data_IF_759979226336
#
_entry.id   IF_759979226336
#
_cell.length_a   1.000
_cell.length_b   1.000
_cell.length_c   1.000
_cell.angle_alpha   90.00
_cell.angle_beta   90.00
_cell.angle_gamma   90.00
#
_symmetry.space_group_name_H-M   'P 1'
#
loop_
_entity.id
_entity.type
_entity.pdbx_description
1 polymer ?
#
# COMPACT_ATOMS: atom_id res chain seq x y z
N UNK A 1 4.09 25.42 14.91
CA UNK A 1 3.37 24.42 14.37
C UNK A 1 2.79 24.48 12.88
N UNK A 2 3.93 24.21 12.02
CA UNK A 2 3.36 24.40 10.63
C UNK A 2 2.72 23.64 10.05
N UNK A 3 1.49 24.06 10.05
CA UNK A 3 0.33 23.49 8.91
C UNK A 3 0.45 23.00 8.01
N UNK A 4 1.21 23.36 7.67
CA UNK A 4 1.40 22.36 5.70
C UNK A 4 2.13 20.95 6.62
N UNK A 5 3.31 20.81 7.39
CA UNK A 5 3.54 19.66 7.58
C UNK A 5 2.84 18.55 8.42
N UNK A 6 1.96 19.12 9.20
CA UNK A 6 1.05 17.96 9.95
C UNK A 6 -0.15 17.69 8.62
N UNK A 7 -0.05 18.35 7.55
CA UNK A 7 -1.35 18.04 6.90
C UNK A 7 -0.56 17.00 5.88
N UNK A 8 0.88 17.26 5.95
CA UNK A 8 1.51 16.32 4.68
C UNK A 8 1.80 15.04 5.84
N UNK A 9 1.96 14.66 7.21
CA UNK A 9 2.13 13.91 8.32
C UNK A 9 1.21 13.08 8.39
N UNK A 10 -0.48 13.51 8.04
CA UNK A 10 -1.59 13.13 8.04
C UNK A 10 -1.61 12.11 6.62
N UNK A 11 -1.23 12.65 5.52
CA UNK A 11 -1.59 12.32 4.27
C UNK A 11 -0.79 11.07 4.52
N UNK A 12 0.53 10.48 5.09
CA UNK A 12 1.58 9.70 4.94
C UNK A 12 1.28 8.42 5.86
N UNK A 13 0.72 9.02 6.46
CA UNK A 13 -0.33 7.89 7.51
C UNK A 13 -1.27 7.28 6.92
N UNK A 14 -2.24 8.38 5.90
CA UNK A 14 -3.52 7.76 5.59
C UNK A 14 -3.47 6.90 4.32
N UNK A 15 -2.11 7.34 3.59
CA UNK A 15 -1.30 6.21 2.51
C UNK A 15 -0.65 5.08 3.07
N UNK A 16 -0.25 4.93 4.39
CA UNK A 16 0.04 3.54 5.01
C UNK A 16 -1.05 2.92 5.58
N UNK A 17 -2.52 3.24 5.63
CA UNK A 17 -3.43 2.75 6.09
C UNK A 17 -4.29 2.17 4.76
N UNK A 18 -4.07 2.77 3.55
CA UNK A 18 -4.48 2.19 1.99
C UNK A 18 -3.47 1.20 1.50
N UNK A 19 -2.39 0.98 2.09
CA UNK A 19 -1.42 0.03 2.09
C UNK A 19 -1.51 -1.26 2.86
N UNK A 20 -1.92 -0.92 3.76
CA UNK A 20 -2.35 -1.91 4.92
C UNK A 20 -3.22 -2.78 4.37
N UNK A 21 -4.32 -1.96 4.40
CA UNK A 21 -5.90 -2.39 3.17
C UNK A 21 -5.22 -3.37 1.99
N UNK A 22 -4.36 -2.97 1.24
CA UNK A 22 -3.81 -3.28 0.08
C UNK A 22 -3.54 -5.21 0.94
N UNK A 23 -2.54 -5.12 1.65
CA UNK A 23 -1.96 -5.91 1.61
C UNK A 23 -3.03 -7.65 2.54
N UNK A 24 -3.87 -6.96 2.97
CA UNK A 24 -5.40 -7.48 3.81
C UNK A 24 -6.22 -7.83 2.43
N UNK A 25 -6.17 -7.18 1.27
CA UNK A 25 -7.10 -7.27 0.27
C UNK A 25 -6.27 -8.36 -0.17
N UNK A 26 -5.18 -8.76 -0.81
CA UNK A 26 -4.08 -9.45 -1.43
C UNK A 26 -4.36 -11.29 -0.30
N UNK A 27 -4.84 -10.78 0.55
CA UNK A 27 -5.05 -12.51 1.52
C UNK A 27 -6.27 -13.05 1.09
N UNK A 28 -7.19 -11.92 0.82
CA UNK A 28 -8.85 -12.50 0.82
C UNK A 28 -8.93 -12.19 -0.71
N UNK A 29 -9.55 -14.02 -0.99
CA UNK A 29 -9.98 -13.71 -2.23
C UNK A 29 -11.22 -13.04 -2.83
N UNK A 30 -11.24 -11.72 -4.17
CA UNK A 30 -12.54 -10.95 -4.36
C UNK A 30 -12.95 -11.24 -4.87
N UNK A 31 -14.63 -11.72 -4.78
CA UNK A 31 -15.44 -11.75 -5.92
C UNK A 31 -15.07 -10.60 -6.79
N UNK A 32 -15.53 -11.18 -8.45
CA UNK A 32 -15.42 -10.28 -9.15
C UNK A 32 -16.41 -9.06 -9.36
N UNK A 33 -17.64 -9.60 -8.96
CA UNK A 33 -18.99 -9.18 -9.00
C UNK A 33 -19.14 -8.05 -7.08
N UNK A 34 -19.17 -6.85 -7.06
CA UNK A 34 -19.95 -6.42 -5.79
C UNK A 34 -18.96 -5.19 -5.66
N UNK A 35 -19.28 -4.57 -4.40
CA UNK A 35 -18.62 -3.49 -4.20
C UNK A 35 -17.56 -4.22 -3.57
N UNK A 36 -16.74 -4.87 -3.21
CA UNK A 36 -15.35 -5.23 -2.60
C UNK A 36 -14.54 -5.43 -3.69
N UNK A 37 -14.96 -5.27 -5.55
CA UNK A 37 -14.04 -5.67 -6.60
C UNK A 37 -13.81 -3.99 -6.79
N UNK A 38 -15.03 -3.30 -6.56
CA UNK A 38 -14.79 -1.30 -6.39
C UNK A 38 -13.98 -0.65 -6.18
N UNK A 39 -13.80 -1.30 -4.81
CA UNK A 39 -12.68 -0.97 -3.07
C UNK A 39 -11.35 -1.42 -3.71
N UNK A 40 -11.50 -2.15 -4.03
CA UNK A 40 -10.53 -3.29 -4.64
C UNK A 40 -9.65 -2.46 -5.23
N UNK A 41 -10.39 -2.08 -6.65
CA UNK A 41 -10.08 -1.63 -7.99
C UNK A 41 -9.55 -0.20 -8.02
N UNK A 42 -10.00 0.66 -6.88
CA UNK A 42 -9.32 2.01 -6.72
C UNK A 42 -8.32 1.85 -5.82
N UNK A 43 -8.22 0.91 -4.93
CA UNK A 43 -6.84 1.39 -3.98
C UNK A 43 -5.90 0.18 -4.69
N UNK A 44 -6.09 -0.59 -5.59
CA UNK A 44 -4.75 -1.00 -6.63
C UNK A 44 -5.08 0.34 -7.62
N UNK A 45 -5.83 0.93 -8.26
CA UNK A 45 -5.35 2.19 -9.03
C UNK A 45 -4.56 3.33 -8.06
N UNK A 46 -4.91 3.73 -6.95
CA UNK A 46 -4.24 4.45 -6.08
C UNK A 46 -2.57 4.35 -6.01
N UNK A 47 -2.06 2.42 -5.63
CA UNK A 47 -1.19 2.08 -5.02
C UNK A 47 -0.52 1.55 -6.60
N UNK A 48 -0.58 1.07 -7.21
CA UNK A 48 0.10 0.56 -8.32
C UNK A 48 0.99 1.43 -8.79
N UNK A 49 0.68 2.68 -9.43
CA UNK A 49 1.70 3.68 -10.16
C UNK A 49 3.05 3.38 -8.90
N UNK A 50 3.10 4.05 -7.87
CA UNK A 50 4.01 3.82 -6.70
C UNK A 50 4.37 2.01 -6.72
N UNK A 51 3.50 1.23 -6.72
CA UNK A 51 4.05 -0.18 -6.44
C UNK A 51 4.41 -0.83 -7.60
N UNK A 52 3.96 -0.49 -8.84
CA UNK A 52 4.67 -1.22 -10.35
C UNK A 52 5.88 -1.16 -10.96
N UNK A 53 6.70 0.25 -10.22
CA UNK A 53 8.34 0.39 -10.75
C UNK A 53 8.93 -0.73 -9.80
N UNK A 54 8.52 -0.52 -8.29
CA UNK A 54 9.11 -1.15 -7.17
C UNK A 54 9.11 -2.69 -7.64
N UNK A 55 7.95 -3.36 -7.94
CA UNK A 55 8.03 -4.50 -8.53
C UNK A 55 8.92 -4.71 -9.89
N UNK A 56 9.98 -3.85 -10.23
CA UNK A 56 10.40 -4.50 -11.61
C UNK A 56 11.68 -4.81 -10.24
N UNK A 57 12.31 -4.39 -9.56
CA UNK A 57 13.23 -4.36 -8.34
C UNK A 57 13.18 -5.40 -7.30
N UNK A 58 11.80 -5.83 -6.91
CA UNK A 58 11.64 -6.42 -5.37
C UNK A 58 10.03 -6.96 -6.22
N UNK A 59 10.14 -7.91 -7.45
CA UNK A 59 9.19 -8.65 -8.03
C UNK A 59 8.57 -9.93 -6.28
N UNK A 60 7.43 -9.31 -6.62
CA UNK A 60 6.42 -10.65 -5.34
C UNK A 60 6.57 -11.75 -4.89
N UNK A 61 7.74 -12.10 -4.22
CA UNK A 61 7.89 -13.71 -3.72
C UNK A 61 6.65 -14.43 -3.39
N UNK A 62 6.27 -15.32 -4.31
CA UNK A 62 5.85 -16.53 -4.58
C UNK A 62 6.42 -17.55 -3.23
N UNK A 63 6.14 -17.26 -1.87
CA UNK A 63 6.35 -18.79 -0.97
C UNK A 63 5.30 -19.90 -1.14
N UNK A 64 5.56 -20.94 -1.89
CA UNK A 64 4.90 -21.77 -1.88
C UNK A 64 3.00 -21.79 -2.87
N UNK A 65 2.27 -21.69 -2.19
CA UNK A 65 0.81 -21.49 -2.86
C UNK A 65 0.86 -19.52 -2.25
N UNK A 66 1.56 -19.07 -1.61
CA UNK A 66 1.14 -17.98 -1.00
C UNK A 66 1.73 -16.86 -1.89
N UNK A 67 1.43 -15.66 -2.59
CA UNK A 67 1.63 -14.80 -3.38
C UNK A 67 1.89 -14.18 -2.08
N UNK A 68 3.23 -13.16 -1.93
CA UNK A 68 3.48 -12.43 -1.01
C UNK A 68 3.80 -11.35 -1.43
N UNK A 69 3.46 -10.25 -1.32
CA UNK A 69 3.09 -9.27 -1.99
C UNK A 69 4.29 -8.22 -1.19
N UNK A 70 5.49 -8.12 -1.49
CA UNK A 70 6.29 -7.68 -0.20
C UNK A 70 6.42 -6.38 -1.12
N UNK A 71 6.21 -6.05 -2.15
CA UNK A 71 6.27 -3.98 -2.60
C UNK A 71 5.90 -3.46 -1.88
N UNK A 72 4.40 -3.33 -1.53
CA UNK A 72 3.04 -3.24 -0.65
C UNK A 72 4.08 -2.68 1.11
N UNK A 73 4.54 -3.85 1.57
CA UNK A 73 5.56 -3.82 2.54
C UNK A 73 7.08 -2.64 2.74
N UNK A 74 7.23 -2.61 1.49
CA UNK A 74 8.37 -1.53 1.13
C UNK A 74 8.32 -0.25 1.40
N UNK A 75 7.07 -0.43 0.50
CA UNK A 75 6.90 1.36 0.85
C UNK A 75 6.19 1.54 1.94
N UNK A 76 5.65 0.48 2.91
CA UNK A 76 4.86 1.12 4.25
C UNK A 76 6.01 1.27 5.08
N UNK A 77 7.11 0.42 4.90
CA UNK A 77 8.58 0.85 6.34
C UNK A 77 9.02 1.91 5.30
N UNK A 78 8.88 2.20 4.25
CA UNK A 78 9.90 3.32 3.75
C UNK A 78 9.24 4.67 4.28
N UNK A 79 7.32 4.69 3.93
CA UNK A 79 6.23 5.69 4.74
C UNK A 79 6.92 5.99 5.87
N UNK A 80 6.85 4.79 6.94
CA UNK A 80 6.44 4.87 8.62
C UNK A 80 8.02 5.59 9.28
N UNK A 81 8.93 5.41 8.11
CA UNK A 81 10.48 5.83 8.58
C UNK A 81 10.46 7.11 8.16
N UNK A 82 10.04 7.54 6.88
CA UNK A 82 10.28 9.01 6.69
C UNK A 82 9.03 9.65 7.58
N UNK A 83 7.71 9.46 7.93
CA UNK A 83 6.80 10.03 8.90
C UNK A 83 7.96 10.18 9.91
N UNK A 84 8.14 9.24 11.09
CA UNK A 84 9.20 8.94 12.22
C UNK A 84 10.01 10.09 12.32
N UNK A 85 10.75 10.41 10.93
CA UNK A 85 11.98 11.16 10.95
C UNK A 85 11.34 12.91 10.73
N UNK A 86 10.14 13.47 10.30
CA UNK A 86 9.61 14.47 9.71
C UNK A 86 8.46 15.00 11.26
N UNK A 87 7.71 13.87 11.34
CA UNK A 87 6.57 14.43 11.81
C UNK A 87 6.43 14.86 13.73
#
# INVERSE_FOLDING_TARGET
MNSVLEIFCYLLGLYALILIIRVVLSWFPISPNGLGATVAGFIYLVTDPVLLPLRRVMPALRIGSVGLDLAPMAVFFLITFIRGMIC
#
